data_IF_492240011765
#
_entry.id   IF_492240011765
#
_cell.length_a   1.000
_cell.length_b   1.000
_cell.length_c   1.000
_cell.angle_alpha   90.00
_cell.angle_beta   90.00
_cell.angle_gamma   90.00
#
_symmetry.space_group_name_H-M   'P 1'
#
loop_
_entity.id
_entity.type
_entity.pdbx_description
1 polymer ?
#
# COMPACT_ATOMS: atom_id res chain seq x y z
N UNK A 1 32.42 10.66 -18.02
CA UNK A 1 31.60 10.34 -16.89
C UNK A 1 30.55 9.22 -17.73
N UNK A 2 30.21 9.89 -18.74
CA UNK A 2 29.06 9.34 -19.35
C UNK A 2 29.44 7.67 -20.15
N UNK A 3 30.40 7.53 -20.66
CA UNK A 3 31.37 6.31 -20.83
C UNK A 3 31.52 5.74 -20.03
N UNK A 4 31.79 6.25 -18.82
CA UNK A 4 32.30 5.30 -17.49
C UNK A 4 31.01 4.86 -17.33
N UNK A 5 29.44 5.84 -16.76
CA UNK A 5 28.40 5.67 -16.62
C UNK A 5 27.61 4.16 -17.37
N UNK A 6 28.19 4.18 -18.94
CA UNK A 6 27.67 3.14 -20.04
C UNK A 6 28.00 2.00 -19.64
N UNK A 7 29.59 1.46 -19.48
CA UNK A 7 30.34 0.88 -19.18
C UNK A 7 29.95 0.20 -17.70
N UNK A 8 29.86 1.08 -16.71
CA UNK A 8 28.99 0.22 -15.64
C UNK A 8 27.75 -0.10 -15.28
N UNK A 9 26.66 0.36 -16.31
CA UNK A 9 25.63 -0.15 -16.76
C UNK A 9 25.15 -1.16 -16.95
N UNK A 10 26.42 -1.42 -18.19
CA UNK A 10 26.35 -2.43 -19.45
C UNK A 10 26.83 -3.41 -17.91
N UNK A 11 27.17 -3.49 -16.86
CA UNK A 11 27.39 -4.82 -16.46
C UNK A 11 26.27 -5.70 -16.37
N UNK A 12 26.19 -6.84 -16.85
CA UNK A 12 25.59 -8.01 -16.12
C UNK A 12 25.00 -8.03 -15.05
N UNK A 13 25.58 -8.06 -14.02
CA UNK A 13 25.52 -7.94 -12.77
C UNK A 13 24.20 -6.80 -12.25
N UNK A 14 24.36 -5.75 -12.64
CA UNK A 14 23.98 -4.52 -12.31
C UNK A 14 22.76 -4.65 -13.26
N UNK A 15 22.82 -5.01 -14.60
CA UNK A 15 21.43 -4.87 -15.18
C UNK A 15 20.46 -5.84 -14.26
N UNK A 16 20.94 -7.19 -14.28
CA UNK A 16 20.21 -8.23 -13.91
C UNK A 16 19.29 -7.82 -12.32
N UNK A 17 19.95 -7.15 -11.41
CA UNK A 17 19.18 -6.47 -10.07
C UNK A 17 18.33 -5.77 -10.43
N UNK A 18 19.04 -4.92 -11.09
CA UNK A 18 18.26 -3.68 -11.74
C UNK A 18 16.44 -4.29 -12.32
N UNK A 19 16.76 -5.17 -13.16
CA UNK A 19 15.62 -5.93 -13.42
C UNK A 19 15.31 -6.85 -12.34
N UNK A 20 15.70 -7.34 -11.71
CA UNK A 20 14.94 -8.12 -10.65
C UNK A 20 14.08 -7.29 -8.88
N UNK A 21 14.71 -6.11 -9.30
CA UNK A 21 14.13 -4.81 -8.32
C UNK A 21 12.63 -4.52 -9.20
N UNK A 22 12.56 -4.34 -10.41
CA UNK A 22 11.29 -3.53 -11.32
C UNK A 22 10.19 -4.38 -11.21
N UNK A 23 10.65 -5.34 -11.57
CA UNK A 23 9.66 -7.12 -11.64
C UNK A 23 9.10 -6.74 -10.59
N UNK A 24 9.68 -7.10 -9.23
CA UNK A 24 9.52 -6.89 -8.19
C UNK A 24 8.84 -6.17 -7.34
N UNK A 25 8.92 -5.09 -7.79
CA UNK A 25 7.98 -3.83 -7.90
C UNK A 25 6.61 -3.77 -8.22
N UNK A 26 6.73 -3.89 -9.56
CA UNK A 26 5.87 -4.15 -10.58
C UNK A 26 4.82 -4.81 -10.22
N UNK A 27 5.56 -6.28 -9.88
CA UNK A 27 4.67 -7.91 -9.31
C UNK A 27 3.87 -7.75 -8.03
N UNK A 28 4.22 -7.05 -6.92
CA UNK A 28 4.21 -6.66 -5.81
C UNK A 28 2.65 -5.97 -5.79
N UNK A 29 2.87 -5.13 -6.36
CA UNK A 29 1.72 -4.28 -6.84
C UNK A 29 0.68 -4.77 -7.33
N UNK A 30 0.70 -5.45 -8.67
CA UNK A 30 -0.10 -6.54 -8.77
C UNK A 30 -0.87 -7.49 -8.40
N UNK A 31 0.34 -8.16 -7.33
CA UNK A 31 -0.91 -9.10 -6.15
C UNK A 31 -1.04 -8.38 -5.42
N UNK A 32 -1.10 -7.01 -5.17
CA UNK A 32 -1.45 -6.32 -3.97
C UNK A 32 -2.80 -6.00 -4.92
N UNK A 33 -2.78 -5.75 -5.94
CA UNK A 33 -4.77 -5.13 -6.51
C UNK A 33 -5.26 -6.74 -6.38
N UNK A 34 -4.67 -7.65 -6.92
CA UNK A 34 -5.36 -8.74 -6.69
C UNK A 34 -6.02 -9.21 -4.90
N UNK A 35 -5.22 -9.08 -4.36
CA UNK A 35 -5.88 -9.13 -3.25
C UNK A 35 -6.70 -7.92 -2.19
N UNK A 36 -6.91 -6.65 -2.96
CA UNK A 36 -7.61 -5.96 -2.49
C UNK A 36 -8.67 -6.17 -3.31
N UNK A 37 -8.91 -6.16 -4.39
CA UNK A 37 -9.88 -5.88 -5.17
C UNK A 37 -10.43 -7.22 -5.29
N UNK A 38 -9.83 -8.77 -5.83
CA UNK A 38 -10.91 -10.11 -5.86
C UNK A 38 -10.60 -10.84 -4.61
N UNK A 39 -9.44 -10.75 -3.78
CA UNK A 39 -9.76 -11.84 -2.63
C UNK A 39 -10.17 -10.77 -1.10
N UNK A 40 -10.26 -9.65 -0.89
CA UNK A 40 -10.65 -9.01 -0.03
C UNK A 40 -12.58 -9.02 0.05
N UNK A 41 -12.97 -8.81 -1.08
CA UNK A 41 -14.59 -9.20 -0.70
C UNK A 41 -15.08 -10.02 -0.68
N UNK A 42 -14.65 -11.51 -1.10
CA UNK A 42 -15.10 -12.47 -0.76
C UNK A 42 -14.80 -12.61 1.02
N UNK A 43 -13.62 -12.31 1.39
CA UNK A 43 -12.93 -13.05 2.65
C UNK A 43 -13.61 -11.98 3.38
N UNK A 44 -14.18 -10.37 3.36
CA UNK A 44 -14.51 -9.19 4.01
C UNK A 44 -16.09 -9.92 3.93
N UNK A 45 -17.15 -10.40 3.09
CA UNK A 45 -18.32 -10.78 3.44
C UNK A 45 -18.10 -12.32 4.26
N UNK A 46 -17.36 -13.40 4.16
CA UNK A 46 -17.43 -14.14 5.14
C UNK A 46 -17.17 -13.75 6.24
N UNK A 47 -16.15 -13.08 7.18
CA UNK A 47 -15.87 -12.16 8.14
C UNK A 47 -16.99 -11.26 8.84
N UNK A 48 -17.88 -10.98 7.83
CA UNK A 48 -19.68 -10.16 8.44
C UNK A 48 -19.04 -8.76 8.20
N UNK A 49 -18.99 -7.87 6.89
CA UNK A 49 -18.90 -6.74 6.84
C UNK A 49 -18.46 -5.77 7.73
N UNK A 50 -16.92 -6.37 8.44
CA UNK A 50 -15.85 -5.69 8.89
C UNK A 50 -15.13 -5.08 7.56
N UNK A 51 -15.13 -3.94 7.33
CA UNK A 51 -14.39 -2.90 6.25
C UNK A 51 -13.21 -2.75 6.74
N UNK A 52 -12.45 -3.66 7.02
CA UNK A 52 -10.80 -3.88 8.02
C UNK A 52 -9.85 -2.08 6.76
N UNK A 53 -11.10 -1.49 6.30
CA UNK A 53 -9.67 -0.23 5.63
C UNK A 53 -10.79 1.29 6.63
N UNK A 54 -11.95 0.85 7.70
CA UNK A 54 -12.50 1.79 8.22
C UNK A 54 -12.81 0.86 9.81
N UNK A 55 -11.59 0.39 9.93
CA UNK A 55 -11.72 -0.51 11.35
C UNK A 55 -10.36 0.33 12.30
N UNK A 56 -11.16 1.41 12.77
CA UNK A 56 -10.52 1.95 13.77
C UNK A 56 -11.04 2.29 15.07
N UNK A 57 -10.26 2.30 16.18
CA UNK A 57 -9.87 2.98 17.44
C UNK A 57 -9.81 4.31 17.78
N UNK A 58 -10.92 5.33 17.80
CA UNK A 58 -10.16 6.72 18.13
C UNK A 58 -9.85 6.55 19.88
N UNK A 59 -8.03 6.30 19.63
CA UNK A 59 -7.53 6.66 21.04
C UNK A 59 -7.17 7.83 21.76
N UNK A 60 -7.45 8.91 20.87
CA UNK A 60 -7.52 10.33 21.20
C UNK A 60 -8.55 11.04 20.23
N UNK A 61 -9.42 11.89 20.98
CA UNK A 61 -10.11 12.40 20.22
C UNK A 61 -9.43 13.62 19.54
N UNK A 62 -9.68 14.00 18.44
CA UNK A 62 -9.54 15.12 17.79
C UNK A 62 -10.33 16.52 18.09
N UNK A 63 -10.31 17.41 16.54
CA UNK A 63 -10.72 18.73 17.27
C UNK A 63 -12.11 18.31 17.29
N UNK A 64 -13.15 17.45 16.61
CA UNK A 64 -14.39 17.28 16.48
C UNK A 64 -15.08 16.08 17.31
N UNK A 65 -15.27 15.99 18.97
CA UNK A 65 -16.18 15.12 18.75
C UNK A 65 -16.99 13.99 18.07
N UNK A 66 -16.13 12.71 18.21
CA UNK A 66 -16.78 11.75 17.66
C UNK A 66 -18.36 11.25 17.45
N UNK A 67 -18.78 10.56 16.62
CA UNK A 67 -18.39 9.50 15.96
C UNK A 67 -17.78 9.92 14.35
N UNK A 68 -16.76 9.35 13.94
CA UNK A 68 -16.33 9.64 12.82
C UNK A 68 -16.91 8.30 11.79
N UNK A 69 -17.31 8.66 10.45
CA UNK A 69 -17.63 7.37 9.89
C UNK A 69 -16.52 6.85 9.08
N UNK A 70 -15.12 6.93 8.79
CA UNK A 70 -14.24 6.54 8.04
C UNK A 70 -12.57 7.01 8.19
N UNK A 71 -11.99 6.72 8.51
CA UNK A 71 -10.95 6.19 8.81
C UNK A 71 -10.21 8.44 8.47
N UNK A 72 -10.20 8.61 6.87
CA UNK A 72 -9.85 9.89 6.27
C UNK A 72 -10.60 10.70 7.26
N UNK A 73 -11.92 10.66 7.81
CA UNK A 73 -12.64 12.08 8.23
C UNK A 73 -11.79 11.84 9.81
N UNK A 74 -11.30 11.11 10.51
CA UNK A 74 -10.69 10.55 12.16
C UNK A 74 -9.73 11.60 11.62
N UNK A 75 -8.66 11.21 10.48
CA UNK A 75 -7.43 11.43 10.58
C UNK A 75 -7.71 13.19 9.84
N UNK A 76 -8.62 13.38 9.48
CA UNK A 76 -8.35 14.83 8.84
C UNK A 76 -9.03 16.09 10.56
N UNK A 77 -10.03 15.61 11.03
CA UNK A 77 -10.23 15.88 12.62
C UNK A 77 -8.61 15.74 13.31
N UNK A 78 -7.55 15.08 13.08
CA UNK A 78 -6.27 15.16 13.77
C UNK A 78 -6.80 14.04 14.74
N UNK A 79 -7.84 13.15 14.74
CA UNK A 79 -7.97 12.18 15.91
C UNK A 79 -6.84 10.82 15.62
N UNK A 80 -6.03 10.29 16.91
CA UNK A 80 -5.18 9.36 16.51
C UNK A 80 -5.73 8.07 17.45
#
# INVERSE_FOLDING_TARGET
MLKEFKEFAMRGNMVDMAVGIIIGAAFGAIVASLVADIIMPPVGLLLGNVDFSDLFAVLKAGSAPGPYATLADAQAAGAV
#
